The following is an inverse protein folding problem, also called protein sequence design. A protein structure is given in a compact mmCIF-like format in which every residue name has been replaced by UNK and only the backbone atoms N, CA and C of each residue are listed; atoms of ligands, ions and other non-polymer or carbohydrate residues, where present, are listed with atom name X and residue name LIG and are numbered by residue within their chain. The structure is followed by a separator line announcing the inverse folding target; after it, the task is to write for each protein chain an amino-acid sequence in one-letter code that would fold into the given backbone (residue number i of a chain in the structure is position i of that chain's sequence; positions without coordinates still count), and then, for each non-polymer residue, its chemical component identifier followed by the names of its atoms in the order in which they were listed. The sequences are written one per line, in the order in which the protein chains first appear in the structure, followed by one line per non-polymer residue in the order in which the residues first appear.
data_IF_225851624315
#
_entry.id   IF_225851624315
#
_cell.length_a   1.000
_cell.length_b   1.000
_cell.length_c   1.000
_cell.angle_alpha   90.00
_cell.angle_beta   90.00
_cell.angle_gamma   90.00
#
_symmetry.space_group_name_H-M   'P 1'
#
loop_
_entity.id
_entity.type
_entity.pdbx_description
1 polymer ?
#
# COMPACT_ATOMS: atom_id res chain seq x y z
N UNK A 1 5.17 -70.60 -27.03
CA UNK A 1 5.98 -69.79 -26.70
C UNK A 1 5.19 -68.80 -25.52
N UNK A 2 5.30 -69.00 -24.17
CA UNK A 2 6.14 -68.66 -22.90
C UNK A 2 7.07 -67.55 -22.77
N UNK A 3 7.17 -67.32 -21.78
CA UNK A 3 6.75 -67.53 -19.69
C UNK A 3 7.12 -66.40 -19.55
N UNK A 4 6.41 -65.64 -18.32
CA UNK A 4 6.86 -65.48 -17.13
C UNK A 4 7.78 -63.76 -17.08
N UNK A 5 7.56 -62.65 -16.09
CA UNK A 5 7.44 -62.79 -14.84
C UNK A 5 8.48 -61.64 -13.94
N UNK A 6 7.41 -61.20 -12.61
CA UNK A 6 8.36 -60.35 -11.78
C UNK A 6 9.07 -59.46 -11.65
N UNK A 7 9.13 -58.20 -11.14
CA UNK A 7 9.27 -58.20 -10.18
C UNK A 7 8.55 -57.10 -9.52
N UNK A 8 8.09 -56.56 -7.99
CA UNK A 8 7.38 -56.23 -7.36
C UNK A 8 8.64 -55.55 -6.46
N UNK A 9 8.95 -53.82 -6.14
CA UNK A 9 9.61 -53.43 -4.80
C UNK A 9 8.32 -52.64 -4.17
N UNK A 10 8.25 -52.47 -2.74
CA UNK A 10 7.79 -51.82 -1.89
C UNK A 10 8.57 -50.49 -1.72
N UNK A 11 8.05 -49.66 -0.44
CA UNK A 11 8.84 -48.98 0.57
C UNK A 11 8.33 -47.64 0.24
N UNK A 12 8.17 -46.52 1.52
CA UNK A 12 7.93 -46.78 2.59
C UNK A 12 7.03 -45.80 3.11
N UNK A 13 5.77 -45.39 3.51
CA UNK A 13 5.24 -44.48 4.40
C UNK A 13 5.62 -44.37 5.79
N UNK A 14 5.53 -43.50 6.21
CA UNK A 14 6.94 -42.80 7.57
C UNK A 14 5.31 -42.48 7.94
N UNK A 15 5.05 -43.22 9.51
CA UNK A 15 4.38 -42.68 10.36
C UNK A 15 5.33 -42.05 11.84
N UNK A 16 4.93 -41.33 12.08
CA UNK A 16 5.70 -40.68 13.45
C UNK A 16 5.18 -41.85 14.38
N UNK A 17 5.86 -42.34 15.15
CA UNK A 17 5.54 -42.62 16.29
C UNK A 17 6.20 -42.16 17.88
N UNK A 18 5.01 -42.02 18.22
CA UNK A 18 4.86 -40.80 19.74
C UNK A 18 5.38 -42.08 20.69
N UNK A 19 6.68 -41.74 21.33
CA UNK A 19 7.02 -42.21 22.19
C UNK A 19 7.16 -40.86 23.47
N UNK A 20 6.43 -41.61 24.36
CA UNK A 20 6.28 -40.62 25.78
C UNK A 20 7.51 -40.86 26.56
N UNK A 21 8.10 -39.84 27.28
CA UNK A 21 9.13 -40.34 28.23
C UNK A 21 8.98 -38.82 29.20
N UNK A 22 8.58 -38.94 30.23
CA UNK A 22 8.77 -38.19 31.62
C UNK A 22 9.61 -38.16 32.12
N UNK A 23 10.36 -36.69 32.75
CA UNK A 23 10.91 -36.65 33.67
C UNK A 23 10.94 -34.67 33.74
N UNK A 24 10.51 -34.17 34.96
CA UNK A 24 10.47 -33.78 36.24
C UNK A 24 11.32 -31.75 35.75
N UNK A 25 10.00 -31.31 36.29
CA UNK A 25 10.00 -30.19 36.98
C UNK A 25 11.10 -28.96 37.51
N UNK A 26 10.78 -28.03 36.97
CA UNK A 26 11.43 -26.70 38.40
C UNK A 26 10.66 -25.27 37.90
N UNK A 27 10.14 -24.97 38.50
CA UNK A 27 10.07 -23.43 39.33
C UNK A 27 8.86 -22.42 38.44
N UNK A 28 7.83 -22.59 38.74
CA UNK A 28 7.23 -21.05 38.42
C UNK A 28 7.87 -19.51 38.79
N UNK A 29 7.92 -19.07 37.91
CA UNK A 29 8.06 -17.90 38.29
C UNK A 29 6.83 -16.76 37.39
N UNK A 30 5.70 -16.49 38.37
CA UNK A 30 4.35 -15.55 38.03
C UNK A 30 4.99 -14.79 37.44
N UNK A 31 5.38 -13.98 36.13
CA UNK A 31 6.18 -12.53 36.22
C UNK A 31 4.08 -12.36 35.41
N UNK A 32 3.59 -11.45 36.29
CA UNK A 32 2.59 -11.03 35.50
C UNK A 32 2.66 -9.88 34.06
N UNK A 33 2.55 -9.69 33.25
CA UNK A 33 2.71 -8.60 32.29
C UNK A 33 1.31 -7.97 32.56
N UNK A 34 1.46 -6.68 32.65
CA UNK A 34 0.33 -5.34 32.75
C UNK A 34 -0.05 -5.61 31.76
N UNK A 35 -1.20 -6.49 31.17
CA UNK A 35 -1.78 -6.09 29.43
C UNK A 35 -3.29 -4.93 30.36
N UNK A 36 -2.23 -3.99 28.72
CA UNK A 36 -3.46 -2.53 28.57
C UNK A 36 -4.17 -3.37 28.01
N UNK A 37 -5.78 -3.55 28.44
CA UNK A 37 -7.02 -3.38 27.65
C UNK A 37 -7.28 -2.75 26.74
N UNK A 38 -6.56 -2.82 25.73
CA UNK A 38 -6.98 -2.46 24.58
C UNK A 38 -8.74 -3.14 23.99
N UNK A 39 -10.27 -3.06 24.17
CA UNK A 39 -11.19 -3.41 24.00
C UNK A 39 -11.19 -3.73 22.48
N UNK A 40 -11.39 -4.60 22.15
CA UNK A 40 -11.60 -5.18 20.88
C UNK A 40 -12.91 -4.95 20.41
N UNK A 41 -13.55 -3.88 20.14
CA UNK A 41 -14.54 -3.52 19.81
C UNK A 41 -14.94 -3.74 18.79
N UNK A 42 -15.61 -5.12 18.09
CA UNK A 42 -16.20 -4.76 16.65
C UNK A 42 -17.22 -3.93 16.67
N UNK A 43 -16.67 -2.63 15.73
CA UNK A 43 -17.45 -1.64 15.25
C UNK A 43 -18.37 -2.46 14.27
N UNK A 44 -19.51 -2.18 14.29
CA UNK A 44 -20.52 -2.50 13.20
C UNK A 44 -20.42 -1.92 12.39
N UNK A 45 -20.86 -2.48 10.94
CA UNK A 45 -20.71 -2.30 9.50
C UNK A 45 -21.33 -1.07 9.39
N UNK A 46 -22.21 -0.01 10.41
CA UNK A 46 -22.60 0.97 10.29
C UNK A 46 -21.80 2.57 10.84
N UNK A 47 -20.68 2.34 10.86
CA UNK A 47 -19.46 2.49 11.69
C UNK A 47 -18.71 3.12 10.82
N UNK A 48 -18.57 2.55 9.55
CA UNK A 48 -17.17 2.53 8.51
C UNK A 48 -17.62 3.90 7.81
N UNK A 49 -16.64 4.94 7.40
CA UNK A 49 -16.83 6.03 6.77
C UNK A 49 -17.18 5.57 5.60
N UNK A 50 -18.22 5.96 4.65
CA UNK A 50 -18.52 6.21 3.33
C UNK A 50 -17.25 6.59 2.50
N UNK A 51 -16.96 5.51 1.83
CA UNK A 51 -16.45 6.00 0.54
C UNK A 51 -16.74 5.64 -0.78
N UNK A 52 -16.50 7.26 -1.56
CA UNK A 52 -17.33 7.93 -2.38
C UNK A 52 -16.76 7.37 -3.59
N UNK A 53 -15.46 6.57 -3.98
CA UNK A 53 -14.92 6.92 -5.32
C UNK A 53 -15.59 5.91 -6.42
N UNK A 54 -15.83 5.21 -5.61
CA UNK A 54 -16.73 3.85 -6.75
C UNK A 54 -17.96 4.28 -7.36
N UNK A 55 -18.82 4.71 -6.30
CA UNK A 55 -20.06 5.42 -6.20
C UNK A 55 -20.14 6.41 -7.28
N UNK A 56 -19.31 7.10 -6.96
CA UNK A 56 -18.98 8.61 -8.18
C UNK A 56 -18.39 8.18 -9.49
N UNK A 57 -18.13 7.31 -9.80
CA UNK A 57 -17.06 6.93 -11.15
C UNK A 57 -18.52 6.25 -11.54
N UNK A 58 -19.15 5.19 -10.90
CA UNK A 58 -20.52 5.18 -11.71
C UNK A 58 -21.61 5.92 -11.70
N UNK A 59 -21.86 7.10 -10.78
CA UNK A 59 -22.69 7.50 -10.91
C UNK A 59 -22.32 8.47 -12.33
N UNK A 60 -21.08 8.71 -12.36
CA UNK A 60 -21.06 9.49 -13.70
C UNK A 60 -20.06 8.50 -15.05
N UNK A 61 -21.07 7.12 -14.93
CA UNK A 61 -21.01 6.38 -16.39
C UNK A 61 -19.70 5.54 -16.43
N UNK A 62 -18.82 5.55 -15.60
CA UNK A 62 -17.81 4.67 -16.18
C UNK A 62 -17.67 3.15 -15.27
N UNK A 63 -17.55 2.02 -16.00
CA UNK A 63 -17.60 1.02 -15.25
C UNK A 63 -16.43 1.02 -14.48
N UNK A 64 -17.59 0.37 -13.09
CA UNK A 64 -16.20 0.23 -11.98
C UNK A 64 -16.32 -1.65 -11.78
N UNK A 65 -16.74 -2.22 -12.14
CA UNK A 65 -17.17 -3.64 -11.96
C UNK A 65 -15.75 -4.79 -11.49
N UNK A 66 -14.60 -4.28 -12.35
CA UNK A 66 -13.57 -4.73 -12.18
C UNK A 66 -12.56 -4.16 -10.94
N UNK A 67 -13.08 -2.48 -10.92
CA UNK A 67 -12.65 -1.91 -9.61
C UNK A 67 -12.65 -2.33 -8.53
N UNK A 68 -14.20 -2.54 -8.05
CA UNK A 68 -14.87 -3.27 -7.00
C UNK A 68 -14.36 -4.28 -6.80
N UNK A 69 -14.29 -5.52 -8.03
CA UNK A 69 -14.09 -6.84 -7.47
C UNK A 69 -12.88 -7.11 -7.14
N UNK A 70 -11.66 -5.95 -7.36
CA UNK A 70 -10.39 -6.00 -6.99
C UNK A 70 -10.03 -5.19 -5.80
N UNK A 71 -11.47 -4.39 -5.23
CA UNK A 71 -11.04 -3.49 -3.75
C UNK A 71 -12.10 -4.83 -2.78
N UNK A 72 -13.18 -5.43 -3.15
CA UNK A 72 -13.53 -6.80 -2.43
C UNK A 72 -12.39 -7.69 -2.09
N UNK A 73 -11.37 -8.36 -3.10
CA UNK A 73 -10.11 -9.04 -3.13
C UNK A 73 -9.44 -8.44 -1.84
N UNK A 74 -8.83 -7.32 -2.55
CA UNK A 74 -8.37 -6.58 -1.35
C UNK A 74 -8.74 -6.27 0.09
N UNK A 75 -10.52 -6.07 0.45
CA UNK A 75 -10.99 -6.37 1.61
C UNK A 75 -10.66 -7.77 2.43
N UNK A 76 -10.95 -8.78 1.30
CA UNK A 76 -11.50 -10.19 2.03
C UNK A 76 -9.54 -10.96 2.46
N UNK A 77 -8.21 -9.50 1.82
CA UNK A 77 -7.39 -10.44 2.45
C UNK A 77 -7.08 -9.34 3.35
N UNK A 78 -7.59 -8.31 3.60
CA UNK A 78 -6.81 -7.37 5.04
C UNK A 78 -7.45 -7.88 6.25
N UNK A 79 -9.22 -8.44 5.76
CA UNK A 79 -9.70 -9.19 6.75
C UNK A 79 -8.97 -10.28 7.81
N UNK A 80 -8.40 -11.02 6.78
CA UNK A 80 -7.80 -12.21 7.26
C UNK A 80 -6.78 -11.90 8.03
N UNK A 81 -6.15 -10.69 7.90
CA UNK A 81 -5.03 -10.04 8.78
C UNK A 81 -5.67 -9.50 10.12
N UNK A 82 -5.36 -10.47 11.01
CA UNK A 82 -5.25 -10.47 12.96
C UNK A 82 -4.02 -9.23 13.16
N UNK A 83 -4.25 -8.61 14.13
CA UNK A 83 -3.48 -7.73 14.78
C UNK A 83 -2.07 -7.81 14.97
N UNK A 84 -1.81 -9.52 15.64
CA UNK A 84 -0.46 -10.50 15.73
C UNK A 84 -0.30 -10.54 14.22
N UNK A 85 -0.88 -11.15 13.44
CA UNK A 85 -0.32 -10.90 11.91
C UNK A 85 -0.05 -9.98 11.10
N UNK A 86 -0.47 -9.05 11.24
CA UNK A 86 -0.28 -7.57 10.96
C UNK A 86 1.23 -7.60 11.49
N UNK A 87 1.09 -7.33 12.45
CA UNK A 87 2.89 -7.05 13.65
C UNK A 87 3.96 -8.42 13.39
N UNK A 88 3.56 -9.10 12.33
CA UNK A 88 4.32 -10.32 11.89
C UNK A 88 5.90 -10.26 10.62
N UNK A 89 7.10 -10.13 10.87
CA UNK A 89 7.50 -9.99 9.87
C UNK A 89 7.28 -10.42 8.79
N UNK A 90 7.06 -9.58 7.50
CA UNK A 90 7.06 -10.19 5.95
C UNK A 90 7.51 -11.98 5.40
N UNK A 91 8.75 -12.06 6.20
CA UNK A 91 8.85 -13.25 6.21
C UNK A 91 8.87 -14.66 5.88
N UNK A 92 8.04 -13.94 7.56
CA UNK A 92 7.12 -15.48 7.98
C UNK A 92 5.28 -15.14 8.41
N UNK A 93 5.16 -13.99 7.19
CA UNK A 93 3.68 -13.71 7.54
C UNK A 93 2.86 -15.06 7.84
N UNK A 94 1.30 -15.00 8.08
CA UNK A 94 0.47 -16.11 8.32
C UNK A 94 -0.90 -14.81 7.93
N UNK A 95 -1.92 -15.85 7.60
CA UNK A 95 -2.96 -15.13 7.25
C UNK A 95 -3.13 -14.32 5.86
N UNK A 96 -3.09 -12.99 5.65
CA UNK A 96 -3.34 -12.28 4.47
C UNK A 96 -2.20 -12.75 3.22
N UNK A 97 -2.77 -12.92 2.13
CA UNK A 97 -1.85 -13.15 0.77
C UNK A 97 -0.91 -11.98 0.77
N UNK A 98 0.54 -11.52 0.73
CA UNK A 98 0.66 -10.11 0.87
C UNK A 98 0.90 -10.22 -0.63
N UNK A 99 1.10 -11.24 -1.16
CA UNK A 99 1.44 -10.85 -2.85
C UNK A 99 -0.06 -10.79 -3.64
N UNK A 100 -0.83 -11.89 -3.29
CA UNK A 100 -1.98 -11.26 -3.72
C UNK A 100 -2.83 -9.49 -3.12
N UNK A 101 -2.54 -9.09 -2.13
CA UNK A 101 -2.76 -8.19 -1.81
C UNK A 101 -2.29 -6.96 -2.49
N UNK A 102 -1.06 -7.37 -2.58
CA UNK A 102 -0.32 -5.95 -3.38
C UNK A 102 -0.80 -6.30 -5.43
N UNK A 103 -1.23 -7.34 -5.77
CA UNK A 103 -1.92 -7.69 -7.21
C UNK A 103 -3.34 -7.11 -7.14
N UNK A 104 -4.10 -7.08 -6.10
CA UNK A 104 -5.16 -6.68 -5.94
C UNK A 104 -5.68 -5.22 -6.08
N UNK A 105 -4.53 -4.71 -5.24
CA UNK A 105 -4.05 -3.39 -5.59
C UNK A 105 -4.03 -2.57 -6.72
N UNK A 106 -3.15 -3.49 -7.64
CA UNK A 106 -2.68 -3.04 -8.62
C UNK A 106 -4.08 -3.55 -9.82
N UNK A 107 -4.82 -4.51 -9.45
CA UNK A 107 -5.82 -4.33 -10.47
C UNK A 107 -7.06 -3.59 -10.37
N UNK A 108 -6.97 -2.82 -9.31
CA UNK A 108 -8.17 -2.08 -9.30
C UNK A 108 -7.20 -0.62 -9.52
N UNK A 109 -5.93 -0.13 -9.39
CA UNK A 109 -5.55 0.93 -10.00
C UNK A 109 -5.70 0.42 -11.57
N UNK A 110 -5.40 -0.46 -12.00
CA UNK A 110 -5.33 -0.52 -13.50
C UNK A 110 -6.78 -0.67 -13.96
N UNK A 111 -7.81 -0.79 -13.46
CA UNK A 111 -9.32 -0.61 -13.52
C UNK A 111 -9.84 0.83 -13.61
N UNK A 112 -9.07 1.71 -12.80
CA UNK A 112 -9.38 3.06 -12.58
C UNK A 112 -8.65 4.20 -13.85
N UNK A 113 -7.64 3.56 -14.70
CA UNK A 113 -7.93 4.11 -15.75
C UNK A 113 -7.37 3.56 -16.61
N UNK A 114 -7.15 1.93 -16.60
CA UNK A 114 -7.33 1.53 -18.11
C UNK A 114 -9.24 1.37 -18.59
N UNK A 115 -9.18 1.65 -19.96
CA UNK A 115 -10.80 1.59 -20.20
C UNK A 115 -10.72 -0.31 -20.96
N UNK A 116 -9.57 -0.90 -20.35
CA UNK A 116 -9.71 -2.47 -20.49
C UNK A 116 -10.83 -3.40 -20.34
N UNK A 117 -11.41 -3.89 -20.75
CA UNK A 117 -12.63 -4.91 -20.61
C UNK A 117 -12.65 -6.38 -19.93
N UNK A 118 -11.20 -6.24 -20.11
CA UNK A 118 -10.33 -7.35 -19.35
C UNK A 118 -9.70 -7.12 -18.38
N UNK A 119 -9.98 -7.81 -16.94
CA UNK A 119 -9.25 -7.56 -15.40
C UNK A 119 -7.80 -7.86 -15.60
N UNK A 120 -7.21 -7.48 -14.47
CA UNK A 120 -5.24 -7.77 -14.42
C UNK A 120 -5.78 -9.56 -13.56
N UNK A 121 -4.85 -10.18 -14.34
CA UNK A 121 -4.96 -11.72 -14.12
C UNK A 121 -4.05 -11.72 -13.12
N UNK A 122 -4.95 -11.86 -11.89
CA UNK A 122 -4.21 -11.68 -10.49
C UNK A 122 -3.51 -13.00 -10.41
N UNK A 123 -4.45 -14.30 -10.31
CA UNK A 123 -4.26 -15.37 -10.60
C UNK A 123 -2.82 -16.23 -11.12
N UNK A 124 -2.79 -15.36 -12.36
CA UNK A 124 -1.17 -15.47 -13.07
C UNK A 124 -0.60 -15.60 -13.03
N UNK A 125 -0.22 -14.03 -11.91
CA UNK A 125 0.76 -13.24 -11.29
C UNK A 125 1.28 -14.42 -10.21
N UNK A 126 0.16 -14.52 -9.20
CA UNK A 126 0.55 -15.31 -8.17
C UNK A 126 1.23 -17.06 -8.69
N UNK A 127 1.14 -17.40 -9.42
CA UNK A 127 1.38 -18.82 -10.21
C UNK A 127 2.41 -18.54 -10.77
N UNK A 128 3.04 -17.02 -11.33
CA UNK A 128 4.27 -16.43 -11.90
C UNK A 128 5.33 -16.49 -10.55
N UNK A 129 4.76 -15.80 -9.66
CA UNK A 129 5.69 -15.89 -8.03
C UNK A 129 5.96 -17.26 -7.54
N UNK A 130 4.85 -18.10 -7.78
CA UNK A 130 5.40 -19.81 -7.10
C UNK A 130 6.47 -20.40 -8.12
N UNK A 131 6.13 -20.22 -9.11
CA UNK A 131 7.45 -20.60 -10.53
C UNK A 131 8.32 -20.31 -10.34
N UNK A 132 8.99 -18.63 -9.91
CA UNK A 132 9.70 -18.20 -9.37
C UNK A 132 10.11 -18.68 -7.94
N UNK A 133 9.62 -18.74 -7.30
CA UNK A 133 10.09 -19.52 -6.16
C UNK A 133 10.21 -20.56 -5.73
N UNK A 134 9.60 -21.59 -6.45
CA UNK A 134 10.09 -23.22 -6.52
C UNK A 134 11.38 -23.40 -7.56
N UNK A 135 11.29 -22.34 -8.99
CA UNK A 135 12.76 -22.54 -9.62
C UNK A 135 14.02 -22.16 -8.83
N UNK A 136 13.54 -21.45 -7.00
CA UNK A 136 14.94 -21.22 -6.86
C UNK A 136 14.76 -22.54 -5.80
N UNK A 137 14.06 -22.94 -5.00
CA UNK A 137 14.30 -24.28 -4.51
C UNK A 137 14.86 -25.36 -5.28
N UNK A 138 14.78 -25.53 -6.22
CA UNK A 138 14.74 -26.47 -7.36
C UNK A 138 16.58 -26.57 -7.96
N UNK A 139 17.18 -25.36 -7.96
CA UNK A 139 18.72 -25.25 -8.63
C UNK A 139 19.30 -24.31 -7.99
N UNK A 140 19.03 -23.55 -6.88
CA UNK A 140 19.68 -23.12 -6.21
C UNK A 140 19.81 -23.20 -4.36
N UNK A 141 19.45 -24.01 -4.27
CA UNK A 141 19.33 -24.63 -2.81
C UNK A 141 20.52 -24.72 -2.40
N UNK A 142 21.24 -24.29 -1.31
CA UNK A 142 22.61 -24.75 -0.69
C UNK A 142 22.64 -26.38 -0.49
N UNK A 143 23.58 -27.03 -0.50
CA UNK A 143 23.64 -27.89 0.38
C UNK A 143 23.72 -28.23 1.50
N UNK A 144 23.08 -29.35 2.54
CA UNK A 144 22.53 -29.62 3.81
C UNK A 144 23.81 -29.03 4.87
N UNK A 145 23.20 -28.27 5.81
CA UNK A 145 24.63 -28.02 6.70
C UNK A 145 25.78 -26.66 6.14
N UNK A 146 25.12 -26.15 4.76
CA UNK A 146 25.59 -24.78 4.45
C UNK A 146 25.36 -23.59 5.53
N UNK A 147 26.18 -22.51 5.65
CA UNK A 147 26.03 -21.01 6.72
C UNK A 147 24.59 -20.28 5.65
N UNK A 148 24.00 -19.53 6.62
CA UNK A 148 22.79 -18.95 6.29
C UNK A 148 23.92 -17.55 5.16
N UNK A 149 24.77 -17.66 5.65
CA UNK A 149 25.67 -16.66 4.46
C UNK A 149 25.74 -16.93 2.83
N UNK A 150 25.89 -18.61 2.81
CA UNK A 150 25.59 -19.42 1.62
C UNK A 150 24.32 -19.19 0.90
N UNK A 151 23.12 -18.72 1.54
CA UNK A 151 21.84 -19.32 1.27
C UNK A 151 21.62 -17.96 0.62
N UNK A 152 21.64 -16.88 1.61
CA UNK A 152 21.47 -15.75 1.49
C UNK A 152 22.23 -15.31 -0.19
N UNK A 153 23.46 -15.48 0.00
CA UNK A 153 24.20 -15.25 -1.95
C UNK A 153 23.80 -15.55 -2.79
N UNK A 154 22.88 -17.45 -2.44
CA UNK A 154 22.36 -18.13 -3.45
C UNK A 154 21.06 -17.22 -4.07
N UNK A 155 20.58 -17.21 -3.65
CA UNK A 155 19.19 -16.45 -2.64
C UNK A 155 19.19 -15.11 -3.84
N UNK A 156 20.30 -14.05 -3.56
CA UNK A 156 20.93 -12.75 -4.05
C UNK A 156 21.01 -12.81 -5.40
N UNK A 157 22.03 -13.93 -5.71
CA UNK A 157 22.56 -13.84 -6.89
C UNK A 157 21.33 -15.07 -8.01
N UNK A 158 20.18 -15.12 -7.39
CA UNK A 158 19.14 -16.20 -8.25
C UNK A 158 18.36 -15.38 -9.17
N UNK A 159 17.77 -14.27 -7.63
CA UNK A 159 17.16 -13.11 -8.17
C UNK A 159 18.14 -11.80 -8.86
N UNK A 160 18.85 -11.22 -8.55
CA UNK A 160 19.31 -10.01 -8.98
C UNK A 160 20.25 -10.24 -10.31
N UNK A 161 20.73 -11.40 -10.41
CA UNK A 161 21.93 -11.99 -11.30
C UNK A 161 21.50 -12.35 -12.29
N UNK A 162 20.67 -14.02 -11.50
CA UNK A 162 20.34 -14.86 -13.06
C UNK A 162 18.23 -14.20 -13.52
N UNK A 163 17.64 -14.21 -12.70
CA UNK A 163 15.78 -13.29 -13.10
C UNK A 163 16.59 -12.16 -12.94
N UNK A 164 17.42 -11.34 -12.83
CA UNK A 164 17.81 -10.04 -13.39
C UNK A 164 16.75 -8.54 -12.92
N UNK A 165 16.53 -9.32 -11.42
CA UNK A 165 15.55 -7.69 -10.68
C UNK A 165 16.44 -6.67 -10.28
N UNK A 166 15.76 -5.61 -10.77
CA UNK A 166 16.85 -4.31 -10.24
C UNK A 166 15.60 -3.45 -9.71
N UNK A 167 16.55 -2.67 -9.05
CA UNK A 167 15.86 -1.23 -8.34
C UNK A 167 15.32 -0.66 -8.72
N UNK A 168 14.56 0.61 -9.13
CA UNK A 168 14.52 1.68 -9.91
C UNK A 168 13.60 2.33 -9.23
N UNK A 169 13.73 4.09 -9.21
CA UNK A 169 13.49 4.83 -8.09
C UNK A 169 12.20 5.25 -8.14
N UNK A 170 10.55 5.29 -7.67
CA UNK A 170 9.48 4.89 -7.92
C UNK A 170 8.89 6.45 -8.82
N UNK A 171 9.98 7.53 -8.31
CA UNK A 171 10.03 9.04 -9.30
C UNK A 171 10.35 8.52 -10.70
N UNK A 172 11.13 7.44 -11.19
CA UNK A 172 11.16 7.57 -12.41
C UNK A 172 10.16 6.90 -13.54
N UNK A 173 9.48 5.64 -12.66
CA UNK A 173 8.96 4.52 -13.10
C UNK A 173 7.91 4.02 -12.03
N UNK A 174 6.38 4.67 -12.44
CA UNK A 174 5.81 4.73 -11.10
C UNK A 174 5.43 3.13 -11.12
N UNK A 175 5.55 2.35 -12.62
CA UNK A 175 5.19 0.70 -12.78
C UNK A 175 5.58 0.34 -11.66
N UNK A 176 7.25 0.85 -11.17
CA UNK A 176 8.17 -0.20 -9.99
C UNK A 176 7.01 0.02 -8.88
N UNK A 177 6.12 0.49 -8.61
CA UNK A 177 5.78 0.28 -7.79
C UNK A 177 4.44 -0.47 -7.08
N UNK A 178 4.38 -1.49 -8.68
CA UNK A 178 3.48 -2.54 -9.16
C UNK A 178 3.71 -3.95 -8.88
N UNK A 179 3.14 -5.31 -8.42
CA UNK A 179 3.89 -6.48 -8.35
C UNK A 179 3.67 -7.15 -10.00
N UNK A 180 2.62 -6.94 -10.57
CA UNK A 180 2.55 -7.41 -11.65
C UNK A 180 3.68 -6.67 -12.86
N UNK A 181 3.98 -5.51 -12.40
CA UNK A 181 4.56 -4.87 -13.91
C UNK A 181 6.54 -5.52 -13.23
N UNK A 182 6.51 -5.32 -11.75
CA UNK A 182 7.62 -5.74 -11.31
C UNK A 182 8.51 -7.44 -12.30
N UNK A 183 7.47 -8.17 -11.96
CA UNK A 183 7.25 -9.17 -12.06
C UNK A 183 7.56 -9.77 -13.78
N UNK A 184 7.31 -8.61 -14.39
CA UNK A 184 7.06 -8.40 -16.10
C UNK A 184 8.64 -8.09 -16.12
N UNK A 185 8.77 -7.04 -16.15
CA UNK A 185 9.80 -6.10 -16.80
C UNK A 185 11.09 -6.04 -15.61
N UNK A 186 11.34 -6.63 -14.09
CA UNK A 186 12.46 -6.96 -13.39
C UNK A 186 13.32 -6.06 -13.02
N UNK A 187 11.56 -4.99 -12.57
CA UNK A 187 11.96 -4.05 -12.45
C UNK A 187 11.52 -3.09 -11.42
N UNK A 188 11.44 -2.66 -10.33
CA UNK A 188 10.89 -2.85 -9.06
C UNK A 188 11.54 -1.86 -8.16
N UNK A 189 10.42 -0.90 -7.33
CA UNK A 189 10.43 -0.32 -5.73
C UNK A 189 11.18 -1.17 -4.86
N UNK A 190 11.67 -0.86 -3.79
CA UNK A 190 12.45 -1.49 -2.82
C UNK A 190 11.06 -2.29 -2.02
N UNK A 191 10.02 -1.80 -1.85
CA UNK A 191 9.05 -2.46 -1.21
C UNK A 191 8.56 -3.73 -2.09
N UNK A 192 8.14 -3.15 -3.47
CA UNK A 192 8.13 -4.34 -4.22
C UNK A 192 9.09 -5.81 -4.56
N UNK A 193 10.28 -5.17 -4.56
CA UNK A 193 11.80 -6.38 -4.17
C UNK A 193 11.34 -7.45 -2.89
N UNK A 194 11.40 -6.49 -1.99
CA UNK A 194 11.15 -7.34 -0.55
C UNK A 194 9.72 -8.21 -0.31
N UNK A 195 9.13 -7.74 -0.99
CA UNK A 195 7.74 -8.93 -1.02
C UNK A 195 8.15 -9.94 -2.22
N UNK A 196 8.72 -9.72 -3.24
CA UNK A 196 8.82 -10.92 -3.82
C UNK A 196 10.24 -11.53 -3.12
N UNK A 197 11.28 -11.04 -2.93
CA UNK A 197 12.31 -11.63 -1.78
C UNK A 197 11.12 -12.50 -0.63
N UNK A 198 10.57 -11.83 -0.02
CA UNK A 198 9.86 -12.91 1.16
C UNK A 198 8.77 -13.99 0.79
N UNK A 199 8.56 -13.97 -0.71
CA UNK A 199 7.30 -14.62 -0.84
C UNK A 199 8.58 -16.22 -1.15
N UNK A 200 9.68 -16.25 -2.05
CA UNK A 200 10.46 -16.97 -1.90
C UNK A 200 10.95 -17.59 -0.49
N UNK A 201 11.13 -16.70 -0.16
CA UNK A 201 11.55 -17.33 1.80
C UNK A 201 10.01 -18.12 2.21
N UNK A 202 9.18 -17.76 1.80
CA UNK A 202 8.04 -18.45 2.55
C UNK A 202 7.62 -19.80 2.26
N UNK A 203 8.13 -20.16 0.50
CA UNK A 203 7.82 -21.12 -0.21
C UNK A 203 8.99 -21.90 0.00
N UNK A 204 10.39 -21.20 0.89
CA UNK A 204 11.90 -22.11 1.28
C UNK A 204 11.23 -22.93 2.61
N UNK A 205 10.66 -21.72 3.41
CA UNK A 205 10.16 -22.45 4.88
C UNK A 205 9.12 -23.19 4.37
N UNK A 206 7.99 -23.29 4.13
CA UNK A 206 7.27 -24.23 4.07
C UNK A 206 7.76 -25.42 3.76
N UNK A 207 8.36 -25.62 2.42
CA UNK A 207 9.45 -26.69 1.67
C UNK A 207 10.16 -27.51 2.95
N UNK A 208 10.43 -26.56 4.05
CA UNK A 208 11.33 -27.27 5.02
C UNK A 208 12.46 -27.35 5.10
N UNK A 209 13.41 -26.80 4.00
CA UNK A 209 14.37 -26.25 3.85
C UNK A 209 15.25 -25.38 4.77
N UNK A 210 14.61 -24.68 5.33
CA UNK A 210 15.19 -23.32 6.18
C UNK A 210 15.40 -23.53 8.05
N UNK A 211 16.29 -23.86 8.01
CA UNK A 211 16.88 -24.27 9.70
C UNK A 211 17.24 -23.44 10.51
N UNK A 212 17.02 -21.96 10.14
CA UNK A 212 17.60 -20.65 10.95
C UNK A 212 16.54 -19.39 10.56
N UNK A 213 16.62 -18.78 11.27
CA UNK A 213 15.63 -17.44 11.58
C UNK A 213 15.99 -16.23 10.64
N UNK A 214 15.64 -16.71 9.18
CA UNK A 214 16.01 -15.74 8.21
C UNK A 214 14.91 -14.72 8.17
N UNK A 215 15.05 -13.65 7.97
CA UNK A 215 14.91 -12.11 7.87
C UNK A 215 15.46 -11.23 6.90
N UNK A 216 14.47 -10.01 6.48
CA UNK A 216 14.79 -9.08 5.26
C UNK A 216 15.18 -7.67 5.97
N UNK A 217 16.21 -7.16 5.63
CA UNK A 217 16.53 -5.82 5.29
C UNK A 217 16.10 -5.21 4.13
N UNK A 218 15.02 -4.43 4.23
CA UNK A 218 14.16 -3.40 3.49
C UNK A 218 15.00 -2.26 3.46
N UNK A 219 15.62 -1.68 2.26
CA UNK A 219 15.96 -0.37 2.29
C UNK A 219 15.43 0.72 2.04
N UNK A 220 15.23 1.91 3.19
CA UNK A 220 14.73 2.55 2.89
C UNK A 220 14.91 3.67 2.09
N UNK A 221 13.93 4.46 0.91
CA UNK A 221 14.00 5.37 -0.18
C UNK A 221 15.14 6.03 -0.58
N UNK A 222 15.68 6.06 0.37
CA UNK A 222 17.30 7.22 0.45
C UNK A 222 18.14 6.94 -0.04
N UNK A 223 18.23 4.93 0.40
CA UNK A 223 19.41 4.33 -0.36
C UNK A 223 19.44 3.61 -1.52
N UNK A 224 20.08 3.56 -2.29
CA UNK A 224 19.89 2.70 -3.50
C UNK A 224 20.29 1.28 -3.73
N UNK A 225 20.23 0.65 -2.31
CA UNK A 225 20.20 -0.92 -1.76
C UNK A 225 19.15 -1.56 -2.55
N UNK A 226 19.62 -3.03 -2.72
CA UNK A 226 18.65 -4.34 -2.99
C UNK A 226 18.07 -4.34 -1.38
N UNK A 227 17.05 -4.98 -1.30
CA UNK A 227 16.43 -6.13 -0.30
C UNK A 227 17.89 -7.31 0.06
N UNK A 228 17.85 -7.48 0.76
CA UNK A 228 18.69 -8.41 1.36
C UNK A 228 18.32 -9.42 2.49
N UNK A 229 18.43 -10.74 2.48
CA UNK A 229 18.42 -11.64 3.34
C UNK A 229 19.40 -11.40 4.61
N UNK A 230 19.23 -12.07 5.95
CA UNK A 230 20.06 -11.76 6.93
C UNK A 230 19.29 -13.19 7.84
N UNK A 231 20.46 -13.48 8.85
CA UNK A 231 20.20 -14.47 10.20
C UNK A 231 19.91 -13.86 11.34
N UNK A 232 18.50 -13.39 11.77
CA UNK A 232 17.80 -12.82 12.83
C UNK A 232 18.82 -13.60 13.97
N UNK A 233 19.46 -12.75 15.12
CA UNK A 233 19.91 -13.32 15.91
C UNK A 233 18.99 -12.80 17.01
N UNK A 234 18.10 -13.45 18.27
CA UNK A 234 17.11 -12.73 19.08
C UNK A 234 17.98 -12.25 19.82
N UNK A 235 19.13 -12.29 19.89
CA UNK A 235 20.11 -11.55 21.39
C UNK A 235 20.39 -10.05 20.71
N UNK A 236 20.21 -9.83 19.95
CA UNK A 236 21.07 -8.22 18.83
C UNK A 236 19.32 -7.19 19.20
N UNK A 237 19.40 -6.65 19.81
CA UNK A 237 18.33 -5.33 19.95
C UNK A 237 18.10 -4.51 18.86
N UNK A 238 19.29 -4.34 18.20
CA UNK A 238 19.65 -4.04 16.93
C UNK A 238 18.65 -4.55 15.70
N UNK A 239 18.10 -5.56 15.75
CA UNK A 239 17.25 -6.43 14.72
C UNK A 239 16.29 -6.23 14.73
N UNK A 240 15.25 -5.69 15.91
CA UNK A 240 13.74 -5.49 16.25
C UNK A 240 13.55 -4.15 15.14
N UNK A 241 14.25 -3.21 14.93
CA UNK A 241 14.11 -1.58 14.41
C UNK A 241 14.06 -1.72 12.70
N UNK A 242 14.58 -2.63 12.31
CA UNK A 242 14.85 -3.12 10.59
C UNK A 242 13.57 -3.74 10.00
N UNK A 243 12.36 -4.82 11.01
CA UNK A 243 11.66 -5.56 10.53
C UNK A 243 10.44 -5.16 9.78
N UNK A 244 10.35 -5.52 8.82
CA UNK A 244 9.06 -5.08 7.91
C UNK A 244 8.02 -6.10 8.72
N UNK A 245 7.19 -5.75 9.05
CA UNK A 245 5.91 -6.56 8.96
C UNK A 245 4.81 -6.51 8.05
N UNK A 246 4.19 -7.27 8.33
CA UNK A 246 3.07 -7.39 7.25
C UNK A 246 2.14 -6.50 6.98
N UNK A 247 2.11 -5.83 7.82
CA UNK A 247 0.97 -4.06 8.02
C UNK A 247 1.61 -3.30 7.70
N UNK A 248 2.86 -3.06 7.64
CA UNK A 248 3.93 -1.91 7.18
C UNK A 248 4.25 -2.13 5.99
N UNK A 249 4.37 -3.09 5.31
CA UNK A 249 4.80 -3.56 3.79
C UNK A 249 3.65 -2.59 3.50
N UNK A 250 2.45 -3.13 3.29
CA UNK A 250 1.18 -2.62 3.17
C UNK A 250 0.99 -1.38 3.30
N UNK A 251 1.01 -0.50 3.97
CA UNK A 251 1.17 0.80 4.54
C UNK A 251 1.82 1.63 3.56
N UNK A 252 3.18 0.96 3.50
CA UNK A 252 4.47 1.31 2.75
C UNK A 252 4.33 1.73 1.06
N UNK A 253 3.46 0.32 1.02
CA UNK A 253 2.67 0.16 -0.47
C UNK A 253 1.65 1.29 -0.99
N UNK A 254 0.92 1.58 -0.01
CA UNK A 254 -0.17 2.41 -0.17
C UNK A 254 0.26 3.98 0.06
N UNK A 255 0.87 4.04 1.11
CA UNK A 255 1.72 4.92 0.95
C UNK A 255 2.59 5.91 -0.03
N UNK A 256 3.54 4.89 -1.26
CA UNK A 256 4.37 5.10 -1.82
C UNK A 256 3.77 5.44 -2.89
N UNK A 257 2.63 4.84 -3.25
CA UNK A 257 0.94 5.02 -3.71
C UNK A 257 0.69 6.42 -4.05
N UNK A 258 -0.23 6.84 -2.48
CA UNK A 258 -0.68 8.08 -2.55
C UNK A 258 0.55 8.93 -2.85
N UNK A 259 2.26 9.05 -2.59
CA UNK A 259 2.99 9.97 -2.42
C UNK A 259 3.42 10.40 -4.21
N UNK A 260 3.22 9.15 -4.74
CA UNK A 260 3.53 8.92 -6.17
C UNK A 260 2.02 10.06 -7.18
N UNK A 261 1.22 9.36 -6.68
CA UNK A 261 -0.38 9.69 -7.36
C UNK A 261 -1.46 11.32 -6.52
N UNK A 262 0.04 11.94 -5.77
CA UNK A 262 -0.75 12.81 -5.10
C UNK A 262 -0.97 13.97 -5.92
N UNK A 263 -1.62 14.22 -6.54
CA UNK A 263 -2.26 15.44 -7.41
C UNK A 263 -1.22 17.08 -6.89
N UNK A 264 -1.13 17.23 -5.75
CA UNK A 264 -0.45 18.67 -5.31
C UNK A 264 0.75 18.42 -5.42
N UNK A 265 1.63 18.14 -5.79
CA UNK A 265 3.09 17.62 -5.93
C UNK A 265 3.92 18.98 -5.48
N UNK A 266 3.77 20.07 -5.71
CA UNK A 266 4.64 21.26 -5.56
C UNK A 266 4.45 21.88 -3.99
N UNK A 267 5.85 22.23 -3.67
CA UNK A 267 5.95 22.86 -2.82
C UNK A 267 6.59 21.59 -1.34
N UNK A 268 7.97 21.76 -1.81
CA UNK A 268 8.66 20.61 -1.46
C UNK A 268 8.72 20.38 0.50
N UNK A 269 8.83 21.65 0.73
CA UNK A 269 8.84 21.61 2.36
C UNK A 269 7.24 21.62 3.24
N UNK A 270 6.16 21.08 2.54
CA UNK A 270 5.19 21.04 3.29
C UNK A 270 4.45 19.42 3.13
N UNK A 271 3.64 19.10 3.87
CA UNK A 271 2.99 17.66 3.79
C UNK A 271 1.97 17.81 2.90
N UNK A 272 1.98 16.88 2.34
CA UNK A 272 0.49 16.49 0.97
C UNK A 272 -0.70 17.03 1.60
N UNK A 273 -0.89 16.85 2.77
CA UNK A 273 -2.22 17.65 2.91
C UNK A 273 -2.03 19.39 2.80
N UNK A 274 -1.12 19.95 3.21
CA UNK A 274 -0.97 21.41 3.41
C UNK A 274 -0.57 22.08 1.46
N UNK A 275 -0.11 20.95 1.22
CA UNK A 275 0.25 21.51 -0.23
C UNK A 275 -1.63 21.50 -1.09
N UNK A 276 -2.47 20.66 -0.89
CA UNK A 276 -3.69 20.61 -1.40
C UNK A 276 -4.56 21.57 -0.29
N UNK A 277 -4.70 21.85 0.19
CA UNK A 277 -5.15 22.77 1.39
C UNK A 277 -5.01 24.40 0.55
N UNK A 278 -3.50 24.27 0.36
CA UNK A 278 -3.07 25.78 -0.21
C UNK A 278 -3.25 26.25 -1.85
N UNK A 279 -3.63 24.96 -2.41
CA UNK A 279 -4.50 24.74 -3.93
C UNK A 279 -6.02 25.75 -3.48
N UNK A 280 -6.76 24.65 -3.04
CA UNK A 280 -8.16 25.16 -2.16
C UNK A 280 -8.61 26.60 -2.55
N UNK A 281 -7.36 26.99 -1.12
CA UNK A 281 -7.06 28.41 -1.01
C UNK A 281 -7.10 29.80 -1.79
N UNK A 282 -5.87 29.26 -2.64
CA UNK A 282 -5.60 30.37 -3.81
C UNK A 282 -7.05 30.13 -5.03
N UNK A 283 -8.02 29.11 -5.19
CA UNK A 283 -9.00 29.59 -5.96
C UNK A 283 -10.28 30.39 -5.63
N UNK A 284 -10.07 31.25 -4.47
CA UNK A 284 -11.26 32.34 -4.25
C UNK A 284 -10.19 33.45 -4.15
N UNK A 285 -8.74 33.19 -4.52
CA UNK A 285 -7.94 34.44 -4.17
C UNK A 285 -7.52 35.35 -5.09
N UNK A 286 -8.45 35.83 -6.33
CA UNK A 286 -8.29 36.67 -6.93
C UNK A 286 -8.98 37.94 -7.04
N UNK A 287 -9.13 38.80 -5.92
CA UNK A 287 -9.09 40.12 -6.44
C UNK A 287 -8.87 40.56 -4.66
N UNK A 288 -7.97 41.92 -4.84
CA UNK A 288 -7.51 42.67 -3.71
C UNK A 288 -6.00 42.16 -2.40
N UNK A 289 -5.17 43.48 -2.89
CA UNK A 289 -3.75 43.82 -2.24
C UNK A 289 -2.52 42.72 -2.54
N UNK A 290 -2.25 43.50 -3.82
CA UNK A 290 -0.72 43.09 -3.65
C UNK A 290 0.21 43.78 -2.54
N UNK A 291 1.19 43.20 -2.39
CA UNK A 291 1.92 43.53 -1.25
C UNK A 291 3.12 42.83 -1.03
N UNK A 292 4.31 43.15 -1.85
CA UNK A 292 5.27 42.80 -2.19
C UNK A 292 6.34 42.74 -1.97
N UNK A 293 6.44 41.66 -0.20
CA UNK A 293 7.26 41.38 0.26
C UNK A 293 6.97 39.82 0.94
N UNK A 294 6.48 38.78 0.76
CA UNK A 294 6.41 37.26 0.70
C UNK A 294 6.66 36.87 -0.85
N UNK A 295 7.85 35.84 -1.01
CA UNK A 295 8.31 35.10 -2.04
C UNK A 295 7.15 34.39 -2.72
N UNK A 296 6.54 35.00 -3.67
CA UNK A 296 5.82 34.25 -4.58
C UNK A 296 6.40 33.15 -4.93
N UNK A 297 6.37 32.12 -4.64
CA UNK A 297 6.06 30.48 -5.48
C UNK A 297 4.44 30.34 -6.12
N UNK A 298 4.80 31.11 -7.39
CA UNK A 298 3.70 31.21 -8.10
C UNK A 298 3.84 29.83 -9.10
N UNK A 299 2.40 29.58 -8.62
CA UNK A 299 2.42 28.15 -9.96
C UNK A 299 2.61 28.69 -10.83
N UNK A 300 3.62 28.14 -11.98
CA UNK A 300 3.76 28.54 -13.03
C UNK A 300 2.92 28.12 -14.33
N UNK A 301 2.57 29.00 -15.07
CA UNK A 301 1.36 28.21 -16.37
C UNK A 301 1.93 26.93 -17.23
N UNK A 302 3.01 26.38 -16.97
CA UNK A 302 3.41 25.60 -17.03
C UNK A 302 3.23 24.43 -16.32
N UNK A 303 2.79 24.37 -14.72
CA UNK A 303 2.10 23.47 -14.50
C UNK A 303 0.74 23.40 -14.57
N UNK A 304 -0.19 24.34 -14.79
CA UNK A 304 -1.54 24.37 -15.06
C UNK A 304 -1.82 23.74 -16.29
N UNK A 305 -0.60 23.66 -17.18
CA UNK A 305 -0.57 23.00 -18.76
C UNK A 305 -0.26 21.60 -18.62
N UNK A 306 0.77 21.54 -17.47
CA UNK A 306 0.94 19.97 -16.79
C UNK A 306 0.31 19.29 -16.58
N UNK A 307 -0.98 19.76 -15.63
CA UNK A 307 -2.07 19.04 -15.03
C UNK A 307 -3.22 18.69 -15.80
N UNK A 308 -3.21 19.47 -17.13
CA UNK A 308 -4.23 19.37 -18.05
C UNK A 308 -3.79 18.43 -18.87
N UNK A 309 -2.94 18.48 -19.78
CA UNK A 309 -2.16 17.36 -20.32
C UNK A 309 -2.32 16.12 -19.64
N UNK A 310 -2.29 15.96 -18.38
CA UNK A 310 -1.79 14.51 -17.64
C UNK A 310 -3.65 13.84 -17.48
N UNK A 311 -4.75 15.03 -16.97
CA UNK A 311 -6.10 14.54 -16.94
C UNK A 311 -6.55 13.99 -18.67
N UNK A 312 -6.34 14.99 -19.56
CA UNK A 312 -6.45 15.02 -20.78
C UNK A 312 -5.97 13.12 -21.19
N UNK A 313 -4.71 12.90 -20.80
CA UNK A 313 -4.17 11.16 -21.19
C UNK A 313 -5.04 10.28 -20.49
N UNK A 314 -5.28 10.85 -19.26
CA UNK A 314 -6.15 9.77 -18.46
C UNK A 314 -7.27 9.51 -19.09
N UNK A 315 -7.94 10.07 -19.25
CA UNK A 315 -8.80 10.20 -20.06
C UNK A 315 -9.07 9.22 -21.74
N UNK A 316 -8.13 9.36 -21.85
CA UNK A 316 -7.71 8.52 -23.32
C UNK A 316 -7.11 7.06 -22.84
N UNK A 317 -7.07 6.91 -21.35
CA UNK A 317 -6.57 5.55 -20.89
C UNK A 317 -5.36 5.33 -20.85
N UNK A 318 -4.17 6.56 -21.80
CA UNK A 318 -3.12 6.55 -21.54
C UNK A 318 -2.34 7.36 -20.39
N UNK A 319 -1.60 6.01 -19.37
CA UNK A 319 -0.94 6.37 -18.81
C UNK A 319 0.04 6.95 -18.59
N UNK A 320 -0.44 8.12 -17.72
CA UNK A 320 0.76 9.64 -17.43
C UNK A 320 1.87 9.61 -16.64
N UNK A 321 2.94 9.87 -16.82
CA UNK A 321 4.04 10.04 -16.03
C UNK A 321 3.65 10.53 -14.81
N UNK A 322 4.57 10.30 -13.90
CA UNK A 322 3.79 10.45 -12.34
C UNK A 322 3.90 11.90 -12.21
N UNK A 323 4.61 12.63 -12.49
CA UNK A 323 4.43 14.30 -12.36
C UNK A 323 3.33 15.07 -12.65
N UNK A 324 2.10 14.48 -12.05
CA UNK A 324 0.81 15.39 -12.67
C UNK A 324 0.20 15.08 -12.05
N UNK A 325 0.31 13.65 -10.68
CA UNK A 325 -0.40 12.97 -10.12
C UNK A 325 -1.49 12.63 -10.43
N UNK A 326 -2.47 11.41 -10.44
CA UNK A 326 -3.45 10.90 -10.50
C UNK A 326 -4.97 11.04 -9.23
N UNK A 327 -5.92 11.90 -9.39
CA UNK A 327 -6.81 11.53 -8.05
C UNK A 327 -7.39 10.28 -8.08
N UNK A 328 -7.66 9.80 -9.31
CA UNK A 328 -8.40 8.50 -9.06
C UNK A 328 -8.02 7.62 -8.22
N UNK A 329 -6.46 7.56 -8.35
CA UNK A 329 -5.42 6.35 -7.10
C UNK A 329 -5.21 7.01 -6.26
N UNK A 330 -4.87 8.06 -5.73
CA UNK A 330 -4.82 9.22 -4.75
C UNK A 330 -6.09 8.96 -4.12
N UNK A 331 -7.08 8.85 -4.47
CA UNK A 331 -8.21 8.61 -3.69
C UNK A 331 -8.65 7.17 -3.07
N UNK A 332 -8.18 6.11 -4.37
CA UNK A 332 -8.11 4.63 -3.94
C UNK A 332 -7.53 4.32 -2.83
N UNK A 333 -5.95 4.78 -3.16
CA UNK A 333 -4.67 4.80 -1.87
C UNK A 333 -5.24 5.14 -0.44
N UNK A 334 -5.78 6.55 -0.56
CA UNK A 334 -6.32 7.05 0.86
C UNK A 334 -7.46 6.10 1.51
N UNK A 335 -8.48 5.71 0.26
CA UNK A 335 -9.79 4.60 0.97
C UNK A 335 -9.41 3.35 1.24
N UNK A 336 -7.82 2.80 0.53
CA UNK A 336 -7.63 1.64 1.55
C UNK A 336 -6.39 2.03 2.82
N UNK A 337 -5.79 2.60 2.42
CA UNK A 337 -5.32 3.51 4.08
C UNK A 337 -6.19 3.22 5.09
N UNK A 338 -7.08 3.60 4.94
CA UNK A 338 -8.64 3.83 5.91
C UNK A 338 -9.36 2.71 6.38
N UNK A 339 -9.55 1.55 5.43
CA UNK A 339 -9.92 0.59 5.50
C UNK A 339 -8.75 -0.61 6.28
N UNK A 340 -7.48 -0.04 6.08
CA UNK A 340 -6.59 -0.95 6.58
C UNK A 340 -6.34 -0.46 8.00
N UNK A 341 -7.37 0.48 8.37
CA UNK A 341 -7.08 1.34 10.20
C UNK A 341 -5.96 1.96 9.89
N UNK A 342 -5.13 2.43 9.19
CA UNK A 342 -3.89 3.39 8.98
C UNK A 342 -3.93 4.42 10.01
N UNK A 343 -3.15 5.50 9.88
CA UNK A 343 -2.99 6.75 11.10
C UNK A 343 -4.17 7.89 10.51
N UNK A 344 -5.16 8.28 11.62
CA UNK A 344 -5.62 8.69 11.75
C UNK A 344 -5.73 10.34 10.59
N UNK A 345 -4.27 10.47 10.28
CA UNK A 345 -3.60 11.56 9.30
C UNK A 345 -4.64 10.89 7.59
N UNK A 346 -4.85 9.69 7.44
CA UNK A 346 -5.39 9.74 6.32
C UNK A 346 -6.51 9.88 5.80
N UNK A 347 -7.76 10.15 7.15
CA UNK A 347 -8.87 11.04 6.60
C UNK A 347 -8.82 12.62 6.46
N UNK A 348 -7.74 13.15 6.99
CA UNK A 348 -7.63 14.16 6.57
C UNK A 348 -7.25 14.57 5.01
N UNK A 349 -6.11 13.91 4.78
CA UNK A 349 -5.54 13.80 3.58
C UNK A 349 -6.73 12.86 2.55
N UNK A 350 -7.89 12.49 2.65
CA UNK A 350 -8.47 11.52 1.98
C UNK A 350 -9.88 13.00 1.98
N UNK A 351 -10.21 13.48 2.66
CA UNK A 351 -10.89 14.39 2.90
C UNK A 351 -10.74 15.77 1.84
N UNK A 352 -9.42 16.51 2.01
CA UNK A 352 -9.27 17.64 1.00
C UNK A 352 -8.93 16.88 -0.41
N UNK A 353 -9.17 15.54 -0.69
CA UNK A 353 -9.36 15.13 -1.94
C UNK A 353 -10.68 15.44 -2.28
N UNK A 354 -11.42 14.77 -1.52
CA UNK A 354 -12.79 14.78 -1.45
C UNK A 354 -13.73 16.39 -1.80
N UNK A 355 -12.75 16.88 -1.07
CA UNK A 355 -13.27 18.69 -1.30
C UNK A 355 -12.56 18.88 -3.20
N UNK A 356 -11.05 18.80 -3.62
CA UNK A 356 -11.46 18.93 -4.74
C UNK A 356 -12.14 18.30 -5.96
N UNK A 357 -12.96 17.47 -4.98
CA UNK A 357 -13.99 16.24 -6.25
C UNK A 357 -15.35 16.93 -5.91
N UNK A 358 -15.58 18.00 -5.37
CA UNK A 358 -16.58 19.02 -4.95
C UNK A 358 -17.36 17.49 -4.16
N UNK A 359 -17.16 16.89 -3.29
CA UNK A 359 -17.94 16.17 -2.19
C UNK A 359 -18.03 16.77 -1.06
N UNK A 360 -18.41 18.21 -0.73
CA UNK A 360 -18.16 18.96 0.29
C UNK A 360 -18.72 18.43 1.73
N UNK A 361 -20.15 17.73 1.57
CA UNK A 361 -20.52 16.78 2.77
C UNK A 361 -19.85 15.77 3.25
N UNK A 362 -19.24 14.86 2.28
CA UNK A 362 -18.54 13.48 3.08
C UNK A 362 -17.13 14.26 3.58
N UNK A 363 -16.30 15.35 2.76
CA UNK A 363 -15.02 16.06 3.14
C UNK A 363 -15.33 15.93 4.81
N UNK A 364 -16.77 17.22 5.04
CA UNK A 364 -17.34 17.81 6.12
C UNK A 364 -17.21 16.52 7.22
N UNK A 365 -17.52 15.29 7.26
CA UNK A 365 -17.90 13.93 7.63
C UNK A 365 -16.29 13.72 8.38
N UNK A 366 -15.46 13.53 7.17
CA UNK A 366 -14.27 12.76 7.39
C UNK A 366 -13.05 13.57 7.95
N UNK A 367 -13.19 14.92 7.96
CA UNK A 367 -12.79 16.21 9.04
C UNK A 367 -13.05 16.14 10.33
N UNK A 368 -14.38 16.03 10.25
CA UNK A 368 -15.28 15.74 11.95
C UNK A 368 -14.99 14.48 12.58
N UNK A 369 -14.15 13.51 11.67
CA UNK A 369 -13.93 11.76 12.23
C UNK A 369 -12.41 11.91 12.22
N UNK A 370 -12.06 12.90 12.06
CA UNK A 370 -10.21 13.08 12.29
C UNK A 370 -9.97 14.14 13.17
N UNK A 371 -10.99 14.71 13.54
CA UNK A 371 -10.50 15.88 14.91
C UNK A 371 -11.01 14.74 16.19
N UNK A 372 -12.12 14.14 16.19
CA UNK A 372 -12.28 13.14 17.07
C UNK A 372 -11.63 11.90 17.37
N UNK A 373 -10.64 11.75 16.13
CA UNK A 373 -9.44 10.81 16.52
C UNK A 373 -8.38 10.98 17.15
N UNK A 374 -8.37 12.62 16.99
CA UNK A 374 -7.07 13.24 17.50
C UNK A 374 -6.94 12.90 18.52
N UNK A 375 -6.55 11.50 19.50
CA UNK A 375 -5.76 12.03 20.97
C UNK A 375 -5.23 13.32 21.13
N UNK A 376 -5.19 14.00 22.70
CA UNK A 376 -4.75 15.19 21.78
C UNK A 376 -2.94 15.17 22.67
N UNK A 377 -2.47 14.70 21.50
CA UNK A 377 -0.64 14.26 21.66
C UNK A 377 0.24 16.14 21.28
N UNK A 378 0.86 15.51 21.82
CA UNK A 378 1.65 17.08 22.20
C UNK A 378 1.81 17.98 21.00
N UNK A 379 1.19 19.29 21.21
CA UNK A 379 1.31 20.36 20.15
C UNK A 379 2.33 21.07 20.24
N UNK A 380 3.49 20.38 19.99
CA UNK A 380 4.80 21.10 19.76
C UNK A 380 5.62 21.09 18.76
N UNK A 381 4.98 20.25 17.92
CA UNK A 381 5.12 20.29 15.99
C UNK A 381 4.73 21.62 15.35
N UNK A 382 5.69 22.79 15.29
CA UNK A 382 5.17 23.43 14.29
C UNK A 382 4.20 23.25 13.07
N UNK A 383 4.54 22.08 12.58
CA UNK A 383 4.10 21.60 11.21
C UNK A 383 2.38 21.02 11.99
N UNK A 384 2.07 20.20 12.54
CA UNK A 384 0.64 19.93 13.38
C UNK A 384 0.26 21.31 13.18
N UNK A 385 0.74 22.00 13.93
CA UNK A 385 -0.34 23.63 14.63
C UNK A 385 -0.79 24.09 12.84
N UNK A 386 -0.01 23.61 12.25
CA UNK A 386 -0.35 24.58 10.60
C UNK A 386 -1.00 23.49 9.55
N UNK A 387 -1.24 22.39 10.63
CA UNK A 387 -1.89 21.31 9.63
C UNK A 387 -3.67 21.61 10.51
N UNK A 388 -3.05 21.56 11.88
CA UNK A 388 -4.81 22.25 12.38
C UNK A 388 -5.35 23.58 12.03
N UNK A 389 -4.82 24.35 11.81
CA UNK A 389 -5.46 25.69 11.23
C UNK A 389 -5.57 25.44 10.33
N UNK A 390 -5.03 24.63 8.93
CA UNK A 390 -5.37 24.54 7.34
C UNK A 390 -7.06 23.89 7.17
N UNK A 391 -6.95 22.40 8.64
CA UNK A 391 -7.87 22.18 9.06
C UNK A 391 -9.52 23.05 8.86
N UNK A 392 -9.23 23.73 10.33
CA UNK A 392 -10.19 24.54 10.20
C UNK A 392 -10.27 25.65 9.30
N UNK A 393 -9.19 25.91 8.42
CA UNK A 393 -9.85 27.53 7.17
C UNK A 393 -10.47 25.99 6.42
N UNK A 394 -10.14 24.70 5.88
CA UNK A 394 -11.00 24.12 4.84
C UNK A 394 -12.35 23.91 5.51
N UNK A 395 -12.85 23.86 6.80
CA UNK A 395 -14.16 23.40 7.19
C UNK A 395 -14.69 24.98 7.26
N UNK A 396 -13.70 26.05 7.59
CA UNK A 396 -15.35 27.32 7.26
C UNK A 396 -15.00 27.74 6.08
N UNK A 397 -14.58 27.09 5.35
CA UNK A 397 -15.22 27.38 3.69
C UNK A 397 -15.69 26.43 3.28
N UNK A 398 -15.95 24.75 3.43
CA UNK A 398 -17.22 24.12 3.10
C UNK A 398 -18.10 24.35 4.31
N UNK A 399 -18.00 25.09 5.17
CA UNK A 399 -19.83 25.28 5.67
C UNK A 399 -20.30 27.19 4.71
N UNK A 400 -18.89 27.86 4.47
CA UNK A 400 -19.61 28.91 3.51
C UNK A 400 -20.29 28.25 1.97
N UNK A 401 -19.51 27.13 1.74
CA UNK A 401 -19.83 26.68 0.22
C UNK A 401 -21.54 25.83 0.17
N UNK A 402 -21.38 24.80 1.69
CA UNK A 402 -22.73 24.38 1.98
C UNK A 402 -24.11 25.54 2.42
N UNK A 403 -23.62 26.77 2.96
CA UNK A 403 -24.42 27.82 3.05
C UNK A 403 -25.38 28.27 2.02
N UNK A 404 -24.30 28.39 0.80
CA UNK A 404 -25.27 28.69 -0.64
C UNK A 404 -26.04 27.63 -0.97
N UNK A 405 -27.09 28.06 -1.48
CA UNK A 405 -28.04 27.30 -2.40
C UNK A 405 -27.65 26.74 -3.68
N UNK A 406 -27.87 25.52 -3.93
CA UNK A 406 -27.40 24.87 -5.14
C UNK A 406 -26.02 24.53 -5.67
N UNK A 407 -25.02 24.21 -4.22
CA UNK A 407 -23.82 23.40 -4.06
C UNK A 407 -23.90 21.98 -3.35
N UNK A 408 -24.81 21.89 -3.28
CA UNK A 408 -24.79 20.61 -2.16
C UNK A 408 -24.52 19.22 -2.94
N UNK A 409 -25.06 19.04 -3.98
CA UNK A 409 -24.27 17.83 -4.55
C UNK A 409 -24.25 18.09 -6.39
N UNK A 410 -22.93 17.66 -6.75
CA UNK A 410 -23.02 17.67 -8.28
C UNK A 410 -23.94 16.71 -9.00
N UNK A 411 -24.55 17.26 -9.78
CA UNK A 411 -25.60 16.93 -10.73
C UNK A 411 -24.79 15.84 -11.54
N UNK A 412 -25.40 14.65 -11.98
CA UNK A 412 -24.97 13.79 -12.98
C UNK A 412 -24.60 13.86 -14.30
N UNK A 413 -24.68 15.65 -14.61
CA UNK A 413 -24.29 16.60 -15.91
C UNK A 413 -23.37 17.13 -15.01
N UNK A 414 -22.40 17.25 -13.93
CA UNK A 414 -21.65 18.11 -13.24
C UNK A 414 -20.51 17.25 -12.40
N UNK A 415 -20.75 16.01 -12.83
CA UNK A 415 -19.72 15.09 -11.90
C UNK A 415 -18.10 15.70 -12.28
N UNK A 416 -17.47 15.63 -11.49
CA UNK A 416 -15.93 16.11 -11.44
C UNK A 416 -15.54 14.91 -12.47
N UNK A 417 -16.18 13.98 -12.82
CA UNK A 417 -15.82 12.57 -13.81
C UNK A 417 -16.34 12.82 -15.03
N UNK A 418 -17.83 13.15 -15.53
CA UNK A 418 -17.92 13.45 -16.22
C UNK A 418 -17.66 14.54 -17.12
N UNK A 419 -17.80 15.66 -16.35
CA UNK A 419 -17.27 17.56 -16.90
C UNK A 419 -16.01 17.66 -17.09
N UNK A 420 -15.99 18.08 -18.68
CA UNK A 420 -14.66 18.82 -19.13
C UNK A 420 -15.01 20.42 -18.45
N UNK A 421 -15.99 20.51 -17.58
CA UNK A 421 -15.80 21.54 -16.63
C UNK A 421 -14.66 21.28 -15.61
N UNK A 422 -13.09 22.32 -15.80
CA UNK A 422 -12.69 22.27 -14.80
C UNK A 422 -12.58 22.70 -13.66
N UNK A 423 -12.39 22.44 -12.35
CA UNK A 423 -11.95 23.79 -11.34
C UNK A 423 -10.35 23.88 -11.48
N UNK A 424 -9.74 24.12 -12.62
CA UNK A 424 -8.14 24.55 -12.39
C UNK A 424 -8.22 25.96 -12.94
#
# INVERSE_FOLDING_TARGET
MSCNAWSSSSLLEFKPHFNSSSCKTRRSFQFAPRASKIATEKKSSSDLPHLVLHDSLEAAGIDTRHARDAREGFCSQISRMTELNGESSIAISRGADLAKVALQIAAEDDSLVSHSSVPLPVSSFISRLDDLSFGFCSNYLPPSGSSPEIFFGNLERYLYVDKGFRRIDSALDARSLYLHSTLTCRSGSATMLSLIYSEVLKMVRITGFLDFDAEIYCPDSLEKSLPRGYDKKKSKISDETHIMTARSLIVKILKNLKDTFWPFQYGQSSSLFLRAVHVANRVYGSSVSQDPTTTNENVSPMEIASAKSAQHRLQRGVWTSVRFGDMRRALAACERLILLHGDNEELRDYAVLLYHCGYYEDCLKHLTLFETSQEREDKRNPINKLEDDAVNILKARINLIMAEEGWNKPSASTSYWSSNYEPW
#
